data_IF_566161333672
#
_entry.id   IF_566161333672
#
_cell.length_a   1.000
_cell.length_b   1.000
_cell.length_c   1.000
_cell.angle_alpha   90.00
_cell.angle_beta   90.00
_cell.angle_gamma   90.00
#
_symmetry.space_group_name_H-M   'P 1'
#
loop_
_entity.id
_entity.type
_entity.pdbx_description
1 polymer ?
#
# COMPACT_ATOMS: atom_id res chain seq x y z
N UNK A 1 -9.17 13.15 0.03
CA UNK A 1 -9.15 11.65 0.19
C UNK A 1 -8.45 11.00 1.08
N UNK A 2 -6.75 10.94 0.93
CA UNK A 2 -6.17 10.49 2.22
C UNK A 2 -6.72 11.38 3.67
N UNK A 3 -6.23 12.33 3.46
CA UNK A 3 -6.63 12.76 4.65
C UNK A 3 -8.20 13.17 5.34
N UNK A 4 -9.34 12.42 4.47
CA UNK A 4 -10.29 12.00 5.11
C UNK A 4 -10.53 10.50 5.67
N UNK A 5 -9.32 9.94 5.40
CA UNK A 5 -9.61 8.17 6.02
C UNK A 5 -9.51 8.17 7.59
N UNK A 6 -10.81 8.14 8.09
CA UNK A 6 -10.93 8.01 9.40
C UNK A 6 -10.57 6.43 10.46
N UNK A 7 -9.59 7.14 11.51
CA UNK A 7 -8.89 6.23 11.89
C UNK A 7 -9.61 5.03 12.84
N UNK A 8 -11.01 5.38 13.05
CA UNK A 8 -11.56 4.42 13.71
C UNK A 8 -12.78 3.67 13.26
N UNK A 9 -12.32 4.18 11.89
CA UNK A 9 -13.28 3.11 10.67
C UNK A 9 -12.20 2.02 10.08
N UNK A 10 -11.03 2.32 9.78
CA UNK A 10 -9.91 2.10 8.89
C UNK A 10 -8.72 1.60 9.35
N UNK A 11 -8.68 0.26 9.30
CA UNK A 11 -7.15 0.01 10.00
C UNK A 11 -6.34 -0.47 8.48
N UNK A 12 -6.96 -0.50 7.02
CA UNK A 12 -6.02 -0.13 6.35
C UNK A 12 -6.68 -0.09 5.23
N UNK A 13 -5.70 0.99 4.25
CA UNK A 13 -6.15 1.40 3.71
C UNK A 13 -5.14 1.23 1.93
N UNK A 14 -5.84 0.70 0.80
CA UNK A 14 -5.29 0.46 -0.31
C UNK A 14 -5.97 1.44 -1.60
N UNK A 15 -4.55 2.04 -2.20
CA UNK A 15 -4.49 3.33 -2.79
C UNK A 15 -4.06 3.27 -4.18
N UNK A 16 -4.86 3.39 -5.56
CA UNK A 16 -4.62 3.22 -7.11
C UNK A 16 -4.25 4.41 -7.15
N UNK A 17 -3.56 4.61 -8.22
CA UNK A 17 -3.36 5.80 -9.05
C UNK A 17 -3.02 7.04 -8.20
N UNK A 18 -2.28 7.44 -6.94
CA UNK A 18 -2.60 7.78 -6.01
C UNK A 18 -2.09 9.61 -6.60
N UNK A 19 -2.50 10.46 -6.65
CA UNK A 19 -1.92 11.89 -7.52
C UNK A 19 -1.07 12.06 -5.82
N UNK A 20 -0.52 12.07 -6.22
CA UNK A 20 1.05 12.02 -4.59
C UNK A 20 2.13 12.83 -5.25
N UNK A 21 2.25 14.59 -5.01
CA UNK A 21 3.81 14.42 -5.07
C UNK A 21 4.41 14.21 -3.38
N UNK A 22 4.91 13.40 -3.53
CA UNK A 22 6.17 13.02 -2.58
C UNK A 22 6.80 14.04 -1.45
N UNK A 23 7.04 15.03 -2.13
CA UNK A 23 7.71 16.38 -1.12
C UNK A 23 6.44 16.78 -0.38
N UNK A 24 5.30 17.11 -0.92
CA UNK A 24 4.03 17.00 0.09
C UNK A 24 3.31 15.83 0.74
N UNK A 25 3.96 14.70 0.34
CA UNK A 25 3.23 13.62 1.21
C UNK A 25 4.56 13.18 2.49
N UNK A 26 5.99 13.77 2.57
CA UNK A 26 6.75 13.82 3.63
C UNK A 26 6.53 15.10 4.47
N UNK A 27 5.95 15.99 3.80
CA UNK A 27 5.53 17.22 4.36
C UNK A 27 3.89 17.39 4.67
N UNK A 28 3.13 16.40 4.62
CA UNK A 28 1.60 15.72 5.25
C UNK A 28 2.92 15.46 6.48
N UNK A 29 2.64 16.11 7.50
CA UNK A 29 3.45 15.76 8.63
C UNK A 29 3.11 14.72 9.85
N UNK A 30 1.00 15.08 9.34
CA UNK A 30 0.30 14.09 10.04
C UNK A 30 0.03 12.74 9.33
N UNK A 31 0.16 12.71 8.07
CA UNK A 31 -0.09 11.38 7.65
C UNK A 31 0.42 10.33 8.01
N UNK A 32 2.13 10.71 8.67
CA UNK A 32 3.25 9.52 8.58
C UNK A 32 2.84 9.18 10.47
N UNK A 33 2.28 10.30 10.91
CA UNK A 33 1.77 10.24 12.58
C UNK A 33 0.59 8.87 12.69
N UNK A 34 0.16 8.66 11.87
CA UNK A 34 -0.96 7.70 12.07
C UNK A 34 -1.00 6.67 11.26
N UNK A 35 -0.18 6.82 10.59
CA UNK A 35 -0.49 5.37 9.39
C UNK A 35 0.99 5.51 9.12
N UNK A 36 1.24 3.82 8.53
CA UNK A 36 2.37 3.35 8.20
C UNK A 36 2.57 3.32 6.35
N UNK A 37 3.40 4.35 6.10
CA UNK A 37 3.01 4.30 4.77
C UNK A 37 3.68 3.47 3.91
N UNK A 38 3.01 2.59 3.03
CA UNK A 38 4.05 1.90 1.88
C UNK A 38 4.15 1.86 1.17
N UNK A 39 5.27 1.87 0.39
CA UNK A 39 5.58 2.45 -1.28
C UNK A 39 6.24 1.14 -1.66
N UNK A 40 6.22 0.80 -3.07
CA UNK A 40 7.28 0.00 -3.63
C UNK A 40 8.89 0.23 -3.30
N UNK A 41 9.97 -0.34 -2.89
CA UNK A 41 11.38 -0.14 -2.84
C UNK A 41 12.42 0.61 -4.21
N UNK A 42 11.52 0.09 -5.37
CA UNK A 42 11.81 1.00 -6.76
C UNK A 42 11.65 2.23 -6.98
N UNK A 43 10.81 3.21 -5.91
CA UNK A 43 10.47 4.40 -6.19
C UNK A 43 11.56 5.44 -6.19
N UNK A 44 12.45 4.98 -5.76
CA UNK A 44 14.43 6.16 -5.92
C UNK A 44 14.37 6.13 -7.51
N UNK A 45 14.14 4.62 -8.07
CA UNK A 45 15.12 4.54 -9.58
C UNK A 45 13.32 4.86 -10.51
N UNK A 46 12.23 4.82 -10.10
CA UNK A 46 11.08 5.09 -11.00
C UNK A 46 10.03 6.19 -10.44
N UNK A 47 10.50 7.33 -10.27
CA UNK A 47 8.79 7.75 -9.10
C UNK A 47 7.76 8.15 -10.02
N UNK A 48 7.46 7.73 -11.56
CA UNK A 48 6.10 7.45 -12.06
C UNK A 48 6.02 6.55 -11.76
N UNK A 49 6.24 5.12 -11.35
CA UNK A 49 6.10 3.49 -11.68
C UNK A 49 4.92 3.57 -9.63
N UNK A 50 4.96 4.08 -8.56
CA UNK A 50 4.12 4.10 -7.66
C UNK A 50 2.72 4.37 -7.90
N UNK A 51 2.34 3.72 -8.41
CA UNK A 51 0.80 3.18 -9.25
C UNK A 51 0.02 2.80 -7.94
N UNK A 52 0.77 2.13 -6.74
CA UNK A 52 -0.39 1.53 -5.57
C UNK A 52 0.88 2.39 -4.36
N UNK A 53 -0.34 2.62 -3.14
CA UNK A 53 0.09 2.86 -1.99
C UNK A 53 -0.95 2.06 -1.22
N UNK A 54 0.08 1.64 0.14
CA UNK A 54 -1.02 0.53 1.45
C UNK A 54 -0.59 1.51 2.56
N UNK A 55 -1.49 1.77 3.35
CA UNK A 55 -1.59 2.57 4.56
C UNK A 55 -1.97 1.50 5.58
N UNK A 56 -0.65 1.70 6.61
CA UNK A 56 -1.44 0.34 7.59
C UNK A 56 -1.61 1.54 8.72
N UNK A 57 -3.05 1.37 9.57
CA UNK A 57 -3.33 2.27 10.80
C UNK A 57 -2.16 1.81 11.34
N UNK A 58 -1.67 2.59 12.64
CA UNK A 58 -0.74 2.30 13.77
C UNK A 58 -1.47 1.64 14.60
N UNK A 59 -2.51 2.08 14.83
CA UNK A 59 -3.08 0.63 15.77
C UNK A 59 -3.01 -0.72 15.80
N UNK A 60 -2.96 -0.95 14.51
CA UNK A 60 -2.42 -2.62 14.63
C UNK A 60 -1.04 -2.56 15.10
N UNK A 61 -0.82 -3.73 15.44
CA UNK A 61 0.09 -4.05 15.89
C UNK A 61 1.57 -4.56 15.22
N UNK A 62 2.34 -4.06 14.73
CA UNK A 62 3.39 -3.76 14.30
C UNK A 62 3.95 -5.46 13.59
N UNK A 63 4.12 -5.68 14.69
CA UNK A 63 4.54 -7.85 14.58
C UNK A 63 3.41 -9.02 13.92
N UNK A 64 1.87 -8.46 13.94
CA UNK A 64 1.12 -8.74 13.02
C UNK A 64 1.28 -8.64 11.91
N UNK A 65 2.13 -8.13 11.31
CA UNK A 65 1.59 -7.90 9.39
C UNK A 65 3.17 -7.55 9.26
N UNK A 66 3.18 -7.90 7.67
CA UNK A 66 4.35 -7.21 7.28
C UNK A 66 4.23 -7.32 5.67
N UNK A 67 5.53 -6.63 4.89
CA UNK A 67 4.97 -6.49 3.67
C UNK A 67 5.32 -7.55 2.83
N UNK A 68 4.70 -8.09 1.78
CA UNK A 68 5.17 -9.59 0.93
C UNK A 68 5.75 -8.54 -0.50
N UNK A 69 6.81 -8.68 -0.88
CA UNK A 69 7.47 -8.70 -2.11
C UNK A 69 7.12 -9.32 -2.94
N UNK A 70 6.16 -8.39 -4.07
CA UNK A 70 6.18 -9.03 -5.47
C UNK A 70 6.99 -8.35 -6.13
N UNK A 71 7.00 -9.53 -7.76
CA UNK A 71 8.02 -9.39 -8.68
C UNK A 71 6.80 -7.93 -9.63
N UNK A 72 5.98 -7.93 -9.96
CA UNK A 72 5.55 -7.15 -10.87
C UNK A 72 5.42 -5.69 -10.08
N UNK A 73 5.75 -4.56 -10.40
CA UNK A 73 5.50 -3.06 -10.26
C UNK A 73 4.74 -2.63 -10.04
N UNK A 74 3.83 -3.12 -10.45
CA UNK A 74 2.44 -2.78 -10.19
C UNK A 74 1.55 -3.03 -8.74
N UNK A 75 2.74 -3.91 -8.15
CA UNK A 75 1.66 -5.16 -7.13
C UNK A 75 2.53 -5.36 -5.74
N UNK A 76 1.43 -4.75 -5.02
CA UNK A 76 2.00 -4.68 -3.04
C UNK A 76 1.12 -5.77 -2.40
N UNK A 77 2.00 -6.69 -1.76
CA UNK A 77 0.79 -7.38 -0.62
C UNK A 77 1.34 -6.85 0.81
N UNK A 78 0.39 -7.10 1.46
CA UNK A 78 0.91 -7.57 2.99
C UNK A 78 0.21 -8.88 3.27
N UNK A 79 1.01 -9.55 3.90
CA UNK A 79 0.29 -10.74 5.30
C UNK A 79 -0.05 -10.06 6.78
N UNK A 80 -1.34 -10.13 7.35
CA UNK A 80 -1.71 -10.21 8.36
C UNK A 80 -1.49 -11.39 9.24
N UNK A 81 -1.17 -11.91 10.35
CA UNK A 81 -1.34 -12.82 11.23
C UNK A 81 -1.57 -12.17 12.38
N UNK A 82 -2.89 -13.67 12.68
CA UNK A 82 -3.13 -13.60 14.34
C UNK A 82 -4.41 -14.87 15.06
N UNK A 83 -5.05 -14.63 15.56
CA UNK A 83 -5.73 -15.94 15.75
C UNK A 83 -6.68 -16.75 14.97
N UNK A 84 -7.11 -15.79 13.83
CA UNK A 84 -7.56 -16.20 12.58
C UNK A 84 -7.37 -16.56 11.68
N UNK A 85 -5.41 -16.74 11.72
CA UNK A 85 -4.67 -17.77 10.97
C UNK A 85 -3.92 -16.62 10.27
N UNK A 86 -3.73 -16.30 8.85
CA UNK A 86 -2.95 -15.60 7.98
C UNK A 86 -3.64 -15.18 7.15
N UNK A 87 -4.36 -13.72 6.25
CA UNK A 87 -4.17 -13.11 5.83
C UNK A 87 -3.54 -12.52 4.94
N UNK A 88 -3.62 -12.64 3.35
CA UNK A 88 -3.02 -11.94 2.16
C UNK A 88 -3.89 -10.92 1.54
N UNK A 89 -3.26 -9.86 1.73
CA UNK A 89 -4.21 -8.86 0.65
C UNK A 89 -2.84 -8.42 -0.26
N UNK A 90 -3.49 -8.25 -1.32
CA UNK A 90 -2.85 -7.83 -2.66
C UNK A 90 -3.39 -6.44 -3.24
N UNK A 91 -2.52 -5.47 -2.98
CA UNK A 91 -3.24 -4.00 -3.85
C UNK A 91 -2.24 -4.17 -5.10
N UNK A 92 -3.64 -4.24 -5.89
CA UNK A 92 -2.91 -4.36 -7.76
C UNK A 92 -3.33 -3.44 -8.58
N UNK A 93 -2.54 -2.80 -9.27
CA UNK A 93 -2.79 -1.94 -10.40
C UNK A 93 -2.81 -2.72 -11.38
N UNK A 94 -3.84 -2.65 -11.98
CA UNK A 94 -3.92 -3.41 -13.63
C UNK A 94 -4.21 -2.40 -14.24
N UNK A 95 -2.82 -2.63 -15.29
CA UNK A 95 -3.22 -1.15 -16.91
C UNK A 95 -4.01 -1.44 -17.03
N UNK A 96 -4.77 -0.59 -17.81
CA UNK A 96 -5.94 -1.09 -19.50
C UNK A 96 -5.32 -1.15 -20.47
N UNK A 97 -4.01 -1.22 -20.68
CA UNK A 97 -3.89 -1.56 -22.32
C UNK A 97 -2.47 -3.19 -21.55
N UNK A 98 -2.96 -3.57 -20.82
CA UNK A 98 -1.87 -5.10 -20.95
C UNK A 98 -2.89 -6.05 -19.30
N UNK A 99 -3.13 -7.21 -19.84
CA UNK A 99 -3.95 -7.90 -18.71
C UNK A 99 -2.56 -8.70 -17.73
N UNK A 100 -1.05 -8.08 -17.96
CA UNK A 100 0.22 -8.87 -17.29
C UNK A 100 -0.16 -8.91 -16.25
N UNK A 101 -1.05 -7.80 -15.12
CA UNK A 101 -0.87 -8.48 -13.69
C UNK A 101 -1.57 -9.54 -13.39
N UNK A 102 -2.52 -9.21 -14.39
CA UNK A 102 -3.83 -10.39 -13.69
C UNK A 102 -3.10 -11.78 -13.79
N UNK A 103 -2.08 -12.07 -14.63
CA UNK A 103 -1.75 -13.40 -15.20
C UNK A 103 -0.65 -13.77 -13.77
N UNK A 104 -0.14 -12.88 -13.02
CA UNK A 104 0.26 -13.00 -11.70
C UNK A 104 -0.37 -13.53 -10.93
N UNK A 105 -1.91 -13.66 -10.61
CA UNK A 105 -2.40 -14.19 -9.17
C UNK A 105 -3.09 -15.56 -9.91
N UNK A 106 -2.53 -16.22 -11.06
CA UNK A 106 -2.80 -17.83 -11.92
C UNK A 106 -1.95 -18.58 -11.35
#
# INVERSE_FOLDING_TARGET
MIKSLDLEIYDLAYIQEPYLNLVNLANTSNLRSWWDVIYLADHHSFPQCSQVIMLVNKRLLKNTWHIVLLKPPNTMSIELTGPFGKVHIYNIYNPCDSNHTLDFLE
#
